data_IF_721617185520
#
_entry.id   IF_721617185520
#
_cell.length_a   1.000
_cell.length_b   1.000
_cell.length_c   1.000
_cell.angle_alpha   90.00
_cell.angle_beta   90.00
_cell.angle_gamma   90.00
#
_symmetry.space_group_name_H-M   'P 1'
#
loop_
_entity.id
_entity.type
_entity.pdbx_description
1 polymer ?
#
# COMPACT_ATOMS: atom_id res chain seq x y z
N UNK A 1 -51.50 -61.97 105.15
CA UNK A 1 -50.44 -62.49 105.01
C UNK A 1 -49.22 -61.44 104.13
N UNK A 2 -48.34 -61.00 104.62
CA UNK A 2 -46.97 -60.51 104.42
C UNK A 2 -46.49 -60.42 103.05
N UNK A 3 -46.00 -59.49 102.32
CA UNK A 3 -46.08 -57.99 102.18
C UNK A 3 -45.62 -57.34 100.79
N UNK A 4 -45.38 -56.31 100.91
CA UNK A 4 -44.29 -55.76 100.17
C UNK A 4 -43.34 -55.95 99.21
N UNK A 5 -42.62 -55.90 98.18
CA UNK A 5 -41.43 -55.16 97.61
C UNK A 5 -41.61 -54.03 96.21
N UNK A 6 -41.28 -52.92 96.67
CA UNK A 6 -41.07 -51.94 95.81
C UNK A 6 -39.55 -52.46 94.95
N UNK A 7 -39.66 -52.32 93.64
CA UNK A 7 -37.94 -52.23 92.76
C UNK A 7 -37.37 -51.03 92.38
N UNK A 8 -36.37 -50.46 92.29
CA UNK A 8 -35.87 -49.05 92.07
C UNK A 8 -36.04 -48.95 90.75
N UNK A 9 -36.15 -48.23 90.26
CA UNK A 9 -35.48 -46.72 89.64
C UNK A 9 -34.08 -47.31 88.68
N UNK A 10 -33.95 -47.83 87.89
CA UNK A 10 -32.81 -48.52 87.01
C UNK A 10 -32.34 -47.72 85.74
N UNK A 11 -31.62 -46.30 86.03
CA UNK A 11 -30.77 -45.77 85.36
C UNK A 11 -30.15 -46.33 84.43
N UNK A 12 -30.00 -46.71 83.15
CA UNK A 12 -29.49 -46.87 82.24
C UNK A 12 -28.46 -45.85 81.90
N UNK A 13 -27.53 -46.35 81.92
CA UNK A 13 -26.06 -45.62 81.83
C UNK A 13 -25.37 -46.50 81.08
N UNK A 14 -25.70 -46.38 79.54
CA UNK A 14 -24.89 -46.45 78.37
C UNK A 14 -23.13 -46.56 78.81
N UNK A 15 -22.76 -47.79 79.44
CA UNK A 15 -21.33 -47.18 79.01
C UNK A 15 -20.90 -48.14 77.75
N UNK A 16 -20.27 -47.08 77.38
CA UNK A 16 -19.40 -47.52 75.91
C UNK A 16 -18.72 -48.32 76.23
N UNK A 17 -18.92 -49.76 75.89
CA UNK A 17 -17.88 -50.39 75.70
C UNK A 17 -16.84 -49.84 74.89
N UNK A 18 -15.44 -49.71 74.94
CA UNK A 18 -13.98 -49.29 74.43
C UNK A 18 -14.00 -50.09 74.47
N UNK A 19 -13.90 -50.46 72.79
CA UNK A 19 -13.11 -51.93 72.09
C UNK A 19 -11.96 -51.59 72.33
N UNK A 20 -10.97 -52.77 72.83
CA UNK A 20 -9.67 -52.44 73.66
C UNK A 20 -8.41 -52.95 72.34
N UNK A 21 -8.99 -52.28 71.05
CA UNK A 21 -7.80 -52.59 69.84
C UNK A 21 -7.71 -50.75 69.08
N UNK A 22 -8.90 -50.04 69.87
CA UNK A 22 -8.36 -48.56 69.32
C UNK A 22 -7.64 -47.48 70.60
N UNK A 23 -6.79 -48.02 70.72
CA UNK A 23 -5.88 -47.03 71.81
C UNK A 23 -4.26 -46.69 70.66
N UNK A 24 -4.94 -45.60 70.49
CA UNK A 24 -4.18 -45.36 69.49
C UNK A 24 -4.21 -45.21 67.98
N UNK A 25 -5.58 -45.51 67.53
CA UNK A 25 -5.96 -45.13 65.94
C UNK A 25 -6.43 -44.03 65.78
N UNK A 26 -6.17 -43.56 64.22
CA UNK A 26 -6.10 -41.82 63.97
C UNK A 26 -7.64 -42.30 63.05
N UNK A 27 -8.54 -41.24 63.29
CA UNK A 27 -9.54 -40.70 62.30
C UNK A 27 -9.13 -40.48 60.82
N UNK A 28 -10.30 -40.60 59.99
CA UNK A 28 -10.22 -39.97 58.60
C UNK A 28 -9.15 -38.76 58.72
N UNK A 29 -7.87 -38.67 57.63
CA UNK A 29 -6.81 -37.60 57.56
C UNK A 29 -8.05 -36.37 56.92
N UNK A 30 -7.46 -35.41 57.78
CA UNK A 30 -7.86 -33.57 57.82
C UNK A 30 -7.48 -33.68 56.04
N UNK A 31 -8.31 -32.92 55.81
CA UNK A 31 -8.08 -31.87 54.20
C UNK A 31 -6.98 -30.85 54.64
N UNK A 32 -5.90 -31.05 54.36
CA UNK A 32 -5.23 -29.63 54.49
C UNK A 32 -5.25 -28.42 53.10
N UNK A 33 -6.14 -27.76 54.16
CA UNK A 33 -6.48 -25.99 53.04
C UNK A 33 -5.67 -25.44 52.74
N UNK A 34 -5.46 -25.07 51.36
CA UNK A 34 -3.84 -24.66 50.80
C UNK A 34 -2.99 -25.13 50.18
N UNK A 35 -3.00 -26.64 50.91
CA UNK A 35 -1.82 -27.25 50.29
C UNK A 35 -1.62 -27.91 48.64
N UNK A 36 -2.98 -27.58 48.21
CA UNK A 36 -3.21 -28.32 46.64
C UNK A 36 -2.91 -29.92 46.14
N UNK A 37 -3.40 -30.64 47.66
CA UNK A 37 -3.16 -32.32 47.49
C UNK A 37 -4.18 -32.85 48.05
N UNK A 38 -4.82 -33.92 47.60
CA UNK A 38 -5.48 -34.77 48.03
C UNK A 38 -5.22 -36.12 48.37
N UNK A 39 -6.35 -36.47 49.46
CA UNK A 39 -6.00 -38.02 49.78
C UNK A 39 -6.88 -39.09 48.95
N UNK A 40 -5.69 -40.11 48.90
CA UNK A 40 -5.91 -40.96 48.00
C UNK A 40 -7.20 -41.45 47.95
N UNK A 41 -8.33 -41.48 46.59
CA UNK A 41 -9.28 -41.79 46.33
C UNK A 41 -9.81 -43.75 47.29
N UNK A 42 -8.54 -44.79 47.12
CA UNK A 42 -8.80 -45.68 47.70
C UNK A 42 -8.83 -45.73 49.57
N UNK A 43 -9.13 -44.40 50.19
CA UNK A 43 -9.08 -43.89 51.82
C UNK A 43 -10.38 -43.33 51.81
N UNK A 44 -11.63 -42.47 50.93
CA UNK A 44 -12.22 -41.62 51.08
C UNK A 44 -13.29 -41.80 51.37
N UNK A 45 -13.55 -43.27 51.70
CA UNK A 45 -14.60 -43.61 52.31
C UNK A 45 -13.91 -44.81 53.45
N UNK A 46 -12.94 -44.46 54.12
CA UNK A 46 -12.70 -45.13 55.28
C UNK A 46 -11.98 -44.07 56.60
N UNK A 47 -13.23 -44.29 57.70
CA UNK A 47 -13.14 -43.55 58.61
C UNK A 47 -12.60 -43.85 59.80
N UNK A 48 -11.58 -44.55 60.01
CA UNK A 48 -10.75 -45.31 61.18
C UNK A 48 -9.50 -46.01 60.78
N UNK A 49 -8.44 -45.47 61.39
CA UNK A 49 -6.97 -46.25 60.93
C UNK A 49 -6.07 -46.83 62.34
N UNK A 50 -5.70 -47.50 61.95
CA UNK A 50 -4.47 -48.62 63.25
C UNK A 50 -3.29 -47.70 63.15
N UNK A 51 -2.76 -47.54 64.68
CA UNK A 51 -1.11 -47.16 64.74
C UNK A 51 -0.13 -47.47 64.23
N UNK A 52 0.33 -46.92 63.18
CA UNK A 52 1.43 -47.36 61.65
C UNK A 52 0.95 -47.67 60.58
N UNK A 53 -0.41 -47.11 60.71
CA UNK A 53 -0.70 -47.28 59.27
C UNK A 53 -0.57 -46.03 58.76
N UNK A 54 -0.31 -45.85 57.43
CA UNK A 54 0.07 -45.07 56.34
C UNK A 54 -0.90 -45.54 55.13
N UNK A 55 -1.45 -43.41 54.41
CA UNK A 55 -2.29 -43.21 53.83
C UNK A 55 -1.56 -42.21 52.87
N UNK A 56 -1.61 -42.43 51.49
CA UNK A 56 -1.00 -41.33 50.28
C UNK A 56 -2.01 -40.54 50.17
N UNK A 57 -1.27 -39.49 49.27
CA UNK A 57 -1.61 -37.71 48.99
C UNK A 57 -1.37 -38.05 47.65
N UNK A 58 -2.26 -37.41 46.96
CA UNK A 58 -1.36 -37.08 45.29
C UNK A 58 -2.18 -35.21 45.62
N UNK A 59 -1.27 -34.61 44.21
CA UNK A 59 -1.82 -33.32 44.19
C UNK A 59 -2.90 -33.04 43.19
N UNK A 60 -3.45 -32.36 43.85
CA UNK A 60 -5.08 -31.95 42.73
C UNK A 60 -4.63 -31.46 41.11
N UNK A 61 -5.93 -31.57 40.66
CA UNK A 61 -5.88 -31.78 39.40
C UNK A 61 -5.21 -30.45 38.14
N UNK A 62 -4.05 -30.67 37.88
CA UNK A 62 -2.92 -29.22 36.84
C UNK A 62 -2.36 -28.85 38.27
N UNK A 63 -1.82 -29.29 39.39
CA UNK A 63 -0.51 -30.03 40.06
C UNK A 63 0.44 -30.88 40.04
N UNK A 64 1.36 -30.77 40.09
CA UNK A 64 2.52 -31.44 40.33
C UNK A 64 3.45 -31.69 41.22
N UNK A 65 3.54 -32.69 41.93
CA UNK A 65 4.76 -33.10 42.94
C UNK A 65 6.06 -32.32 42.79
N UNK A 66 6.33 -31.47 43.68
CA UNK A 66 7.95 -30.88 43.15
C UNK A 66 8.73 -31.23 44.49
N UNK A 67 8.28 -31.72 45.89
CA UNK A 67 8.91 -32.49 47.04
C UNK A 67 8.11 -32.90 47.92
N UNK A 68 9.02 -33.43 49.29
CA UNK A 68 8.59 -34.04 50.53
C UNK A 68 7.78 -35.59 50.12
N UNK A 69 7.38 -35.74 51.19
CA UNK A 69 6.78 -37.17 51.25
C UNK A 69 4.88 -36.85 51.11
N UNK A 70 4.54 -37.93 50.09
CA UNK A 70 3.20 -38.27 49.97
C UNK A 70 2.82 -38.70 50.96
N UNK A 71 3.59 -39.76 51.67
CA UNK A 71 2.70 -40.56 52.51
C UNK A 71 2.79 -39.93 54.31
N UNK A 72 1.40 -39.86 54.79
CA UNK A 72 1.26 -39.85 56.60
C UNK A 72 1.41 -40.92 57.24
N UNK A 73 1.32 -41.19 58.21
CA UNK A 73 1.77 -42.21 59.28
C UNK A 73 0.15 -41.55 60.36
N UNK A 74 0.03 -42.82 60.63
CA UNK A 74 -0.81 -42.55 61.80
C UNK A 74 -0.10 -42.94 63.23
N UNK A 75 -0.10 -42.05 64.34
CA UNK A 75 0.90 -41.98 65.19
C UNK A 75 0.45 -42.09 66.33
N UNK A 76 0.22 -42.72 67.11
CA UNK A 76 -0.74 -42.68 68.31
C UNK A 76 -1.55 -41.93 68.13
N UNK A 77 -2.75 -42.24 67.51
CA UNK A 77 -3.61 -40.91 67.43
C UNK A 77 -3.64 -40.24 66.78
N UNK A 78 -2.38 -39.60 66.44
CA UNK A 78 -2.01 -38.31 65.08
C UNK A 78 -1.77 -38.82 64.24
N UNK A 79 -2.07 -38.37 63.11
CA UNK A 79 -1.34 -38.24 61.83
C UNK A 79 -0.32 -37.29 61.91
N UNK A 80 0.74 -37.41 61.23
CA UNK A 80 2.24 -37.32 60.77
C UNK A 80 1.91 -35.72 59.74
N UNK A 81 2.48 -34.71 60.19
CA UNK A 81 2.27 -33.14 59.18
C UNK A 81 2.32 -33.75 57.35
N UNK A 82 1.23 -33.27 56.68
CA UNK A 82 1.32 -33.46 55.59
C UNK A 82 2.49 -32.46 54.92
N UNK A 83 4.02 -32.79 54.35
CA UNK A 83 4.98 -33.00 53.73
C UNK A 83 5.14 -32.77 52.24
N UNK A 84 4.06 -33.08 51.16
CA UNK A 84 4.05 -32.83 49.84
C UNK A 84 3.97 -31.53 49.83
N UNK A 85 4.34 -31.07 48.85
CA UNK A 85 4.74 -29.73 48.34
C UNK A 85 3.96 -29.90 46.46
N UNK A 86 2.96 -29.10 46.23
CA UNK A 86 2.19 -29.20 45.22
C UNK A 86 1.89 -27.91 44.59
N UNK A 87 3.16 -27.79 42.92
CA UNK A 87 2.83 -26.35 42.71
C UNK A 87 1.84 -26.69 41.51
N UNK A 88 1.78 -25.59 40.91
CA UNK A 88 1.61 -25.74 39.51
C UNK A 88 1.33 -26.33 38.29
N UNK A 89 1.14 -27.10 37.48
CA UNK A 89 1.71 -27.55 36.35
C UNK A 89 2.19 -26.50 34.88
N UNK A 90 3.04 -26.70 34.64
CA UNK A 90 3.33 -25.79 33.07
C UNK A 90 3.10 -26.47 32.42
N UNK A 91 2.06 -25.68 31.54
CA UNK A 91 1.84 -25.82 29.96
C UNK A 91 2.83 -25.22 29.07
N UNK A 92 3.79 -24.76 29.58
CA UNK A 92 4.76 -23.71 28.21
C UNK A 92 3.88 -22.98 27.08
N UNK A 93 4.44 -23.09 26.13
CA UNK A 93 4.05 -22.25 25.03
C UNK A 93 2.73 -22.73 24.51
N UNK A 94 1.58 -21.69 24.07
CA UNK A 94 0.47 -21.61 23.49
C UNK A 94 0.44 -21.78 22.12
N UNK A 95 1.56 -21.75 21.59
CA UNK A 95 1.83 -22.51 19.97
C UNK A 95 1.36 -21.11 19.34
N UNK A 96 2.39 -21.11 17.96
CA UNK A 96 2.65 -19.82 17.11
C UNK A 96 1.10 -19.73 16.29
N UNK A 97 0.57 -18.31 16.12
CA UNK A 97 0.17 -17.43 15.59
C UNK A 97 0.67 -17.21 13.89
N UNK A 98 0.47 -17.07 13.11
CA UNK A 98 1.10 -16.65 11.91
C UNK A 98 0.41 -14.90 11.93
N UNK A 99 1.30 -14.39 11.35
CA UNK A 99 0.63 -12.62 11.64
C UNK A 99 -0.33 -12.12 13.01
N UNK A 100 0.71 -12.94 13.81
CA UNK A 100 -0.21 -12.21 15.19
C UNK A 100 0.56 -13.05 16.27
N UNK A 101 0.16 -12.90 18.03
CA UNK A 101 1.00 -13.64 18.87
C UNK A 101 -0.15 -13.35 20.10
N UNK A 102 0.37 -14.45 21.16
CA UNK A 102 0.16 -14.30 22.69
C UNK A 102 0.25 -13.48 23.45
N UNK A 103 -0.56 -12.87 24.20
CA UNK A 103 -0.39 -11.93 25.68
C UNK A 103 -0.40 -13.65 26.48
N UNK A 104 0.13 -13.29 27.54
CA UNK A 104 0.08 -14.41 28.80
C UNK A 104 0.12 -13.67 30.19
N UNK A 105 -1.11 -14.08 30.68
CA UNK A 105 -0.80 -13.97 32.12
C UNK A 105 0.01 -14.96 33.03
N UNK A 106 0.60 -15.87 32.34
CA UNK A 106 1.26 -16.74 32.72
C UNK A 106 1.38 -18.28 31.75
N UNK A 107 2.22 -19.24 32.27
CA UNK A 107 2.12 -20.39 31.38
C UNK A 107 2.30 -21.70 32.28
N UNK A 108 1.27 -21.42 33.56
CA UNK A 108 0.88 -22.81 34.17
C UNK A 108 -0.53 -22.41 34.14
N UNK A 109 -1.05 -23.89 35.37
CA UNK A 109 -2.11 -24.23 35.27
C UNK A 109 -2.94 -23.06 35.68
N UNK A 110 -3.96 -22.58 34.55
CA UNK A 110 -5.08 -21.56 34.91
C UNK A 110 -5.02 -20.17 34.70
N UNK A 111 -3.59 -20.39 34.26
CA UNK A 111 -2.95 -18.66 33.30
C UNK A 111 -3.84 -18.85 31.65
N UNK A 112 -4.38 -18.06 31.50
CA UNK A 112 -4.75 -17.24 29.92
C UNK A 112 -3.53 -16.79 28.72
N UNK A 113 -3.70 -17.53 27.65
CA UNK A 113 -2.39 -16.85 26.61
C UNK A 113 -3.92 -16.09 25.47
N UNK A 114 -3.85 -15.03 25.50
CA UNK A 114 -5.02 -14.21 24.50
C UNK A 114 -4.03 -13.78 23.32
N UNK A 115 -4.74 -14.37 22.16
CA UNK A 115 -4.01 -14.08 20.66
C UNK A 115 -4.13 -12.58 20.35
N UNK A 116 -3.51 -11.78 20.02
CA UNK A 116 -3.83 -10.54 19.46
C UNK A 116 -2.89 -10.44 17.39
N UNK A 117 -3.88 -9.76 16.76
CA UNK A 117 -3.68 -10.30 15.50
C UNK A 117 -2.72 -8.81 15.14
N UNK A 118 -1.40 -8.99 14.55
CA UNK A 118 -0.66 -7.89 13.79
C UNK A 118 -1.76 -6.59 12.72
N UNK A 119 -1.40 -5.75 12.66
CA UNK A 119 -1.81 -4.84 12.17
C UNK A 119 -2.32 -5.43 10.33
N UNK A 120 -3.46 -4.86 10.15
CA UNK A 120 -3.79 -5.45 8.58
C UNK A 120 -4.21 -6.95 8.74
N UNK A 121 -4.54 -7.51 9.81
CA UNK A 121 -5.04 -9.08 10.42
C UNK A 121 -6.03 -9.20 11.05
N UNK A 122 -7.50 -9.39 10.61
CA UNK A 122 -8.65 -10.32 11.93
C UNK A 122 -8.36 -11.82 12.12
N UNK A 123 -8.91 -11.80 13.47
CA UNK A 123 -8.64 -12.75 14.10
C UNK A 123 -9.83 -13.36 14.05
N UNK A 124 -9.71 -15.10 13.54
CA UNK A 124 -10.71 -15.95 13.22
C UNK A 124 -10.32 -16.87 14.05
N UNK A 125 -11.47 -17.50 15.21
CA UNK A 125 -11.54 -18.64 16.15
C UNK A 125 -11.76 -17.83 17.37
N UNK A 126 -11.36 -18.72 18.49
CA UNK A 126 -11.19 -18.35 19.86
C UNK A 126 -9.64 -17.37 20.07
N UNK A 127 -10.03 -16.33 20.86
CA UNK A 127 -8.96 -15.12 21.00
C UNK A 127 -8.23 -15.93 22.53
N UNK A 128 -8.73 -16.49 23.33
CA UNK A 128 -8.36 -17.38 24.34
C UNK A 128 -8.35 -18.24 24.72
N UNK A 129 -6.80 -18.94 25.22
CA UNK A 129 -6.78 -20.19 25.59
C UNK A 129 -6.52 -20.47 27.13
N UNK A 130 -6.71 -21.27 27.67
CA UNK A 130 -6.69 -21.49 29.66
C UNK A 130 -6.13 -22.49 29.08
N UNK A 131 -5.13 -22.75 30.27
CA UNK A 131 -3.98 -23.68 30.76
C UNK A 131 -4.41 -24.33 31.45
N UNK A 132 -5.49 -25.41 30.68
CA UNK A 132 -5.63 -26.73 31.82
C UNK A 132 -4.64 -27.83 32.27
N UNK A 133 -5.02 -28.54 33.12
CA UNK A 133 -4.32 -30.18 33.11
C UNK A 133 -3.76 -30.64 32.37
N UNK A 134 -4.31 -30.63 31.25
CA UNK A 134 -3.78 -31.67 29.54
C UNK A 134 -2.80 -30.38 29.33
N UNK A 135 -2.63 -29.24 29.43
CA UNK A 135 -2.14 -28.33 28.48
C UNK A 135 -2.73 -26.93 28.18
N UNK A 136 -2.36 -26.07 27.35
CA UNK A 136 -3.45 -25.10 26.45
C UNK A 136 -4.69 -26.09 26.05
N UNK A 137 -5.97 -25.10 26.61
CA UNK A 137 -7.11 -26.10 25.56
C UNK A 137 -7.50 -25.42 24.24
N UNK A 138 -8.00 -26.09 23.34
CA UNK A 138 -8.29 -25.72 22.09
C UNK A 138 -7.31 -25.99 21.18
N UNK A 139 -7.48 -24.93 20.08
CA UNK A 139 -6.48 -24.78 18.93
C UNK A 139 -6.03 -23.64 18.91
N UNK A 140 -4.55 -22.99 18.63
CA UNK A 140 -4.25 -21.50 18.25
C UNK A 140 -5.57 -21.45 17.19
N UNK A 141 -5.89 -20.15 17.28
CA UNK A 141 -6.81 -18.92 16.77
C UNK A 141 -5.62 -18.38 15.47
N UNK A 142 -6.37 -18.10 13.94
CA UNK A 142 -6.09 -17.62 12.92
C UNK A 142 -6.05 -16.27 12.41
N UNK A 143 -4.72 -15.64 12.38
CA UNK A 143 -4.91 -14.42 11.87
C UNK A 143 -4.97 -14.04 10.27
N UNK A 144 -5.98 -13.80 9.49
CA UNK A 144 -5.97 -13.54 8.40
C UNK A 144 -6.04 -12.50 7.79
N UNK A 145 -5.61 -11.96 6.82
CA UNK A 145 -5.59 -10.65 6.31
C UNK A 145 -6.72 -9.83 5.70
N UNK A 146 -6.73 -9.19 5.78
CA UNK A 146 -7.73 -8.41 5.88
C UNK A 146 -7.90 -8.11 4.51
N UNK A 147 -9.00 -8.24 3.47
CA UNK A 147 -9.17 -8.34 2.39
C UNK A 147 -10.35 -7.19 1.86
N UNK A 148 -9.79 -6.09 1.03
CA UNK A 148 -10.34 -5.34 0.21
C UNK A 148 -11.62 -5.58 -1.13
N UNK A 149 -12.36 -5.39 -1.11
CA UNK A 149 -13.63 -5.60 -2.37
C UNK A 149 -12.63 -4.92 -3.92
N UNK A 150 -13.34 -5.78 -5.08
CA UNK A 150 -13.06 -5.09 -6.36
C UNK A 150 -12.94 -3.55 -5.92
N UNK A 151 -12.29 -2.88 -6.61
CA UNK A 151 -12.29 -1.52 -6.96
C UNK A 151 -13.27 -1.15 -7.92
N UNK A 152 -13.75 0.04 -7.48
CA UNK A 152 -14.64 0.41 -8.58
C UNK A 152 -14.39 0.61 -9.91
N UNK A 153 -15.22 0.84 -10.82
CA UNK A 153 -15.00 0.34 -12.57
C UNK A 153 -14.30 2.02 -12.57
N UNK A 154 -13.31 1.53 -13.82
CA UNK A 154 -12.28 3.00 -13.92
C UNK A 154 -12.06 2.45 -15.70
N UNK A 155 -11.88 3.62 -16.68
CA UNK A 155 -11.56 3.59 -17.67
C UNK A 155 -9.60 3.58 -18.01
N UNK A 156 -9.32 3.55 -16.86
CA UNK A 156 -8.04 3.19 -16.69
C UNK A 156 -7.47 2.14 -16.89
N UNK A 157 -6.57 1.57 -17.21
CA UNK A 157 -6.14 0.30 -17.88
C UNK A 157 -4.83 -0.51 -16.41
N UNK A 158 -5.12 -1.64 -15.74
CA UNK A 158 -4.55 -1.93 -15.08
C UNK A 158 -3.28 -3.00 -15.55
N UNK A 159 -2.26 -2.36 -14.83
CA UNK A 159 -0.93 -2.52 -15.29
C UNK A 159 -0.11 -3.97 -14.66
N UNK A 160 -0.79 -4.03 -13.59
CA UNK A 160 -0.53 -5.42 -12.89
C UNK A 160 -1.57 -6.26 -12.77
N UNK A 161 -1.69 -7.40 -13.38
CA UNK A 161 -2.62 -8.79 -13.04
C UNK A 161 -2.57 -9.55 -12.07
N UNK A 162 -3.56 -8.80 -10.93
CA UNK A 162 -3.44 -9.38 -9.52
C UNK A 162 -4.82 -9.49 -9.54
N UNK A 163 -5.11 -11.07 -9.30
CA UNK A 163 -6.46 -11.46 -9.28
C UNK A 163 -6.80 -11.65 -7.75
N UNK A 164 -8.06 -11.60 -7.48
CA UNK A 164 -8.91 -11.59 -6.21
C UNK A 164 -8.96 -12.44 -5.52
N UNK A 165 -8.78 -12.60 -4.55
CA UNK A 165 -8.89 -11.75 -3.51
C UNK A 165 -7.40 -10.45 -3.26
N UNK A 166 -7.80 -9.61 -2.73
CA UNK A 166 -7.23 -8.70 -2.82
C UNK A 166 -6.66 -7.99 -1.07
N UNK A 167 -5.67 -8.87 -0.68
CA UNK A 167 -5.82 -8.71 0.88
C UNK A 167 -4.74 -7.44 0.79
N UNK A 168 -4.54 -7.04 2.42
CA UNK A 168 -3.72 -6.12 2.93
C UNK A 168 -2.57 -5.52 2.24
N UNK A 169 -2.09 -4.61 1.78
CA UNK A 169 -0.60 -3.99 1.49
C UNK A 169 -0.86 -4.75 -0.27
N UNK A 170 -1.63 -5.59 -0.73
CA UNK A 170 -1.87 -5.74 -2.39
C UNK A 170 -2.03 -4.74 -2.95
N UNK A 171 -1.15 -4.10 -4.10
CA UNK A 171 -1.01 -3.30 -4.81
C UNK A 171 -1.93 -2.72 -6.21
N UNK A 172 -2.63 -2.46 -6.60
CA UNK A 172 -3.08 -2.05 -8.25
C UNK A 172 -2.75 -0.76 -8.48
N UNK A 173 -1.83 -1.20 -9.77
CA UNK A 173 -1.40 -0.12 -10.75
C UNK A 173 -1.62 0.20 -11.73
N UNK A 174 -1.83 1.50 -11.71
CA UNK A 174 -3.04 1.64 -13.23
C UNK A 174 -1.93 2.58 -13.96
N UNK A 175 -2.31 2.56 -15.28
CA UNK A 175 -1.65 3.20 -16.39
C UNK A 175 -2.87 3.63 -18.05
N UNK A 176 -2.29 4.56 -18.65
CA UNK A 176 -3.06 5.44 -19.42
C UNK A 176 -2.39 5.22 -20.72
N UNK A 177 -3.09 4.09 -21.19
CA UNK A 177 -2.41 4.06 -22.99
C UNK A 177 -2.46 5.30 -23.80
N UNK A 178 -3.74 5.86 -23.65
CA UNK A 178 -3.82 7.05 -24.37
C UNK A 178 -4.23 8.50 -23.38
N UNK A 179 -4.17 9.77 -23.15
CA UNK A 179 -4.24 10.24 -22.57
C UNK A 179 -3.26 10.61 -21.17
N UNK A 180 -3.98 11.04 -20.08
CA UNK A 180 -3.06 11.67 -19.12
C UNK A 180 -4.36 10.89 -17.85
N UNK A 181 -3.55 10.39 -16.90
CA UNK A 181 -4.07 10.07 -15.45
C UNK A 181 -4.38 10.71 -14.78
N UNK A 182 -5.71 10.86 -13.91
CA UNK A 182 -6.52 11.72 -13.32
C UNK A 182 -6.42 11.03 -11.84
N UNK A 183 -5.34 11.19 -10.61
CA UNK A 183 -6.42 10.48 -9.49
C UNK A 183 -4.87 9.67 -9.22
N UNK A 184 -4.68 9.40 -8.56
CA UNK A 184 -3.77 8.19 -7.82
C UNK A 184 -3.30 7.09 -8.67
N UNK A 185 -1.95 7.09 -9.25
CA UNK A 185 -1.26 6.23 -10.36
C UNK A 185 -1.67 4.77 -9.73
N UNK A 186 -1.29 4.36 -8.31
CA UNK A 186 -1.48 3.34 -7.47
C UNK A 186 -2.52 3.14 -6.56
N UNK A 187 -3.08 2.31 -6.32
CA UNK A 187 -3.89 1.96 -4.62
C UNK A 187 -3.74 0.99 -4.33
N UNK A 188 -3.52 1.12 -2.93
CA UNK A 188 -3.32 -0.37 -1.95
C UNK A 188 -4.34 -0.16 -0.68
N UNK A 189 -4.45 -1.72 -0.67
CA UNK A 189 -5.32 -2.18 0.39
C UNK A 189 -5.38 -1.78 1.93
N UNK A 190 -5.67 -1.15 2.49
CA UNK A 190 -5.66 -0.58 3.53
C UNK A 190 -5.59 -1.63 5.07
N UNK A 191 -5.65 -1.53 5.93
CA UNK A 191 -5.67 -2.84 6.92
C UNK A 191 -7.63 -2.03 7.57
N UNK A 192 -7.67 -1.44 7.22
CA UNK A 192 -9.06 -1.30 7.40
C UNK A 192 -10.18 -2.05 6.60
N UNK A 193 -10.02 -2.70 5.39
CA UNK A 193 -9.98 -3.63 4.04
C UNK A 193 -10.47 -2.44 3.00
N UNK A 194 -9.95 -1.17 3.04
CA UNK A 194 -10.58 -0.55 1.76
C UNK A 194 -9.85 0.33 1.42
N UNK A 195 -9.88 0.60 0.18
CA UNK A 195 -8.75 0.64 -1.07
C UNK A 195 -8.33 2.42 -0.42
N UNK A 196 -6.72 2.61 -0.41
CA UNK A 196 -6.00 3.87 0.12
C UNK A 196 -6.81 5.22 -0.73
N UNK A 197 -7.38 4.78 -2.13
CA UNK A 197 -7.83 5.69 -2.74
C UNK A 197 -9.11 5.68 -3.96
N UNK A 198 -9.63 6.21 -4.81
CA UNK A 198 -10.69 5.13 -5.29
C UNK A 198 -9.57 5.34 -6.94
N UNK A 199 -10.13 4.50 -7.49
CA UNK A 199 -9.18 4.60 -9.15
C UNK A 199 -8.92 5.68 -9.88
N UNK A 200 -8.33 5.88 -10.41
CA UNK A 200 -7.93 7.13 -11.23
C UNK A 200 -8.73 6.92 -12.12
N UNK A 201 -8.57 8.23 -13.23
CA UNK A 201 -9.61 8.19 -14.79
C UNK A 201 -8.69 8.50 -15.64
N UNK A 202 -9.06 7.89 -16.83
CA UNK A 202 -7.90 8.75 -17.66
C UNK A 202 -8.56 9.30 -18.84
N UNK A 203 -7.86 11.04 -18.72
CA UNK A 203 -8.50 11.60 -19.70
C UNK A 203 -8.05 12.03 -21.23
N UNK A 204 -8.52 12.18 -22.35
CA UNK A 204 -7.97 12.57 -23.50
C UNK A 204 -6.95 13.71 -22.99
N UNK A 205 -5.63 13.77 -23.35
CA UNK A 205 -4.89 15.05 -23.48
C UNK A 205 -4.81 15.37 -25.08
N UNK A 206 -4.89 16.92 -24.74
CA UNK A 206 -5.09 17.43 -26.37
C UNK A 206 -4.29 18.26 -26.57
N UNK A 207 -3.67 18.29 -27.90
CA UNK A 207 -2.79 19.55 -28.21
C UNK A 207 -3.45 20.82 -28.44
N UNK A 208 -2.91 21.71 -27.88
CA UNK A 208 -2.92 23.30 -27.81
C UNK A 208 -2.99 23.47 -29.09
N UNK A 209 -3.93 24.31 -30.00
CA UNK A 209 -3.19 24.80 -31.39
C UNK A 209 -1.89 25.40 -31.93
N UNK A 210 -0.86 24.92 -32.63
CA UNK A 210 0.20 25.27 -32.38
C UNK A 210 0.47 27.01 -33.20
N UNK A 211 1.18 27.42 -32.33
CA UNK A 211 1.79 29.06 -32.61
C UNK A 211 3.02 28.69 -33.87
N UNK A 212 2.63 29.35 -34.80
CA UNK A 212 3.80 29.76 -35.74
C UNK A 212 3.37 30.78 -36.37
N UNK A 213 4.58 31.90 -36.01
CA UNK A 213 4.71 33.07 -36.51
C UNK A 213 4.67 33.21 -37.92
N UNK A 214 4.01 34.08 -38.74
CA UNK A 214 4.40 34.30 -39.66
C UNK A 214 4.05 33.85 -40.77
N UNK A 215 3.30 32.71 -40.47
CA UNK A 215 1.94 31.93 -41.06
C UNK A 215 0.40 32.20 -40.99
N UNK A 216 -0.15 31.88 -41.94
CA UNK A 216 -1.59 30.88 -41.81
C UNK A 216 -2.08 29.70 -41.88
N UNK A 217 -3.16 29.13 -41.66
CA UNK A 217 -3.66 28.38 -41.72
C UNK A 217 -4.73 28.21 -43.17
N UNK A 218 -4.47 27.14 -43.72
CA UNK A 218 -4.90 26.95 -45.40
C UNK A 218 -5.90 26.40 -44.70
N UNK A 219 -6.49 25.53 -43.70
CA UNK A 219 -8.01 25.07 -43.45
C UNK A 219 -8.31 24.92 -41.87
N UNK A 220 -8.97 23.95 -41.63
CA UNK A 220 -9.85 23.85 -40.32
C UNK A 220 -8.93 24.75 -39.20
N UNK A 221 -9.06 25.90 -38.42
CA UNK A 221 -8.46 25.75 -37.77
C UNK A 221 -8.91 25.29 -36.17
N UNK A 222 -9.15 24.92 -35.35
CA UNK A 222 -9.22 23.69 -34.30
C UNK A 222 -8.14 24.13 -32.88
N UNK A 223 -9.19 25.03 -31.80
CA UNK A 223 -8.40 25.14 -30.47
C UNK A 223 -7.66 23.87 -30.12
N UNK A 224 -8.35 23.29 -30.52
CA UNK A 224 -6.98 21.64 -29.68
C UNK A 224 -7.25 20.29 -30.64
N UNK A 225 -6.45 19.55 -30.31
CA UNK A 225 -6.67 18.78 -31.77
C UNK A 225 -6.15 17.41 -30.94
N UNK A 226 -6.97 15.74 -31.37
CA UNK A 226 -6.55 15.18 -30.69
C UNK A 226 -5.86 14.13 -31.10
N UNK A 227 -5.04 13.23 -30.19
CA UNK A 227 -3.73 12.36 -30.18
C UNK A 227 -4.00 11.76 -31.57
N UNK A 228 -2.78 11.41 -32.05
CA UNK A 228 -2.83 10.82 -33.66
C UNK A 228 -3.14 12.11 -34.63
N UNK A 229 -4.18 13.15 -34.47
CA UNK A 229 -4.74 13.94 -35.36
C UNK A 229 -3.06 14.91 -36.06
N UNK A 230 -3.18 14.83 -37.22
CA UNK A 230 -1.96 15.32 -38.24
C UNK A 230 -2.30 16.49 -38.64
N UNK A 231 -1.69 17.43 -38.75
CA UNK A 231 -2.09 18.49 -39.90
C UNK A 231 -0.83 19.05 -40.45
N UNK A 232 -1.53 19.88 -41.71
CA UNK A 232 -0.29 19.77 -42.83
C UNK A 232 -0.37 21.32 -43.14
N UNK A 233 -1.37 22.05 -42.88
CA UNK A 233 -2.23 22.85 -43.91
C UNK A 233 -1.69 24.39 -43.23
N UNK A 234 -0.04 24.86 -43.38
CA UNK A 234 0.64 25.99 -43.02
C UNK A 234 0.63 26.40 -44.03
N UNK A 235 0.81 27.83 -44.29
CA UNK A 235 1.15 28.64 -45.35
C UNK A 235 1.97 30.10 -44.83
N UNK A 236 2.98 30.49 -44.95
CA UNK A 236 3.98 31.26 -44.84
C UNK A 236 3.15 32.41 -45.07
N UNK A 237 3.31 34.12 -44.52
CA UNK A 237 2.87 35.20 -45.21
C UNK A 237 3.93 35.81 -46.17
N UNK A 238 3.41 36.73 -47.38
CA UNK A 238 4.07 37.31 -48.37
C UNK A 238 5.52 37.54 -47.43
N UNK A 239 6.73 37.18 -48.10
CA UNK A 239 7.87 37.78 -47.87
C UNK A 239 8.76 36.48 -47.02
N UNK A 240 8.23 35.61 -46.44
CA UNK A 240 8.41 34.63 -45.68
C UNK A 240 8.60 33.11 -46.35
N UNK A 241 9.52 32.30 -46.31
CA UNK A 241 10.08 31.37 -46.41
C UNK A 241 9.92 29.92 -45.76
N UNK A 242 8.85 29.29 -45.76
CA UNK A 242 8.71 27.68 -45.18
C UNK A 242 10.15 26.77 -44.57
N UNK A 243 10.39 26.61 -43.40
CA UNK A 243 11.06 25.92 -43.13
C UNK A 243 10.77 25.14 -41.84
N UNK A 244 11.20 23.49 -42.03
CA UNK A 244 10.94 22.82 -41.14
C UNK A 244 9.98 21.30 -41.18
N UNK A 245 9.72 20.50 -40.51
CA UNK A 245 8.47 19.68 -41.03
C UNK A 245 6.98 20.03 -41.54
N UNK A 246 6.88 19.32 -42.79
CA UNK A 246 5.52 19.80 -43.69
C UNK A 246 4.12 19.06 -43.26
N UNK A 247 4.58 18.53 -41.99
CA UNK A 247 3.23 17.74 -40.69
C UNK A 247 3.79 17.60 -39.45
N UNK A 248 2.56 17.64 -38.69
CA UNK A 248 3.31 18.04 -37.15
C UNK A 248 1.89 16.90 -36.72
N UNK A 249 2.34 16.10 -35.85
CA UNK A 249 1.10 14.89 -35.54
C UNK A 249 0.91 15.23 -34.01
N UNK A 250 -0.37 15.42 -32.85
CA UNK A 250 -0.31 15.37 -31.85
C UNK A 250 0.02 14.10 -31.43
N UNK A 251 0.98 14.29 -29.94
CA UNK A 251 1.42 13.29 -29.33
C UNK A 251 0.53 12.78 -28.22
N UNK A 252 0.29 10.89 -27.76
CA UNK A 252 -0.70 10.99 -26.85
C UNK A 252 -0.02 11.53 -25.55
N UNK A 253 1.00 11.85 -25.10
CA UNK A 253 0.79 12.96 -24.05
C UNK A 253 0.29 14.33 -24.17
N UNK A 254 -0.19 14.78 -25.45
CA UNK A 254 -0.58 16.23 -25.53
C UNK A 254 0.45 17.15 -26.28
N UNK A 255 1.66 16.91 -26.66
CA UNK A 255 2.72 17.62 -27.09
C UNK A 255 2.61 16.85 -28.60
N UNK A 256 3.32 18.30 -29.42
CA UNK A 256 3.14 17.67 -30.73
C UNK A 256 4.40 16.88 -30.83
N UNK A 257 4.53 15.75 -31.78
CA UNK A 257 5.71 14.94 -31.55
C UNK A 257 6.74 15.74 -32.92
N UNK A 258 6.67 16.36 -33.66
CA UNK A 258 7.40 16.82 -34.42
C UNK A 258 7.39 18.62 -33.90
N UNK A 259 8.92 19.42 -33.80
CA UNK A 259 8.78 20.30 -33.76
C UNK A 259 8.32 21.51 -34.62
N UNK A 260 7.88 22.24 -33.75
CA UNK A 260 7.10 23.22 -35.31
C UNK A 260 7.52 24.31 -36.09
N UNK A 261 6.92 24.10 -37.34
CA UNK A 261 7.96 24.77 -38.34
C UNK A 261 7.78 26.23 -38.40
N UNK A 262 8.86 26.85 -39.04
CA UNK A 262 8.50 28.30 -38.68
C UNK A 262 8.84 28.85 -40.55
N UNK A 263 8.52 29.75 -39.96
CA UNK A 263 8.69 30.94 -41.10
C UNK A 263 9.64 32.29 -41.27
N UNK A 264 10.38 31.72 -41.93
CA UNK A 264 12.00 33.08 -42.02
C UNK A 264 11.52 33.60 -43.40
N UNK A 265 11.97 35.26 -43.03
CA UNK A 265 12.47 35.95 -44.45
C UNK A 265 12.84 35.48 -45.11
N UNK A 266 12.28 35.56 -46.47
CA UNK A 266 13.15 34.83 -48.15
C UNK A 266 14.26 35.93 -48.45
N UNK A 267 15.28 35.07 -48.10
CA UNK A 267 16.82 35.42 -48.81
C UNK A 267 16.28 35.90 -50.51
N UNK A 268 16.33 37.29 -50.32
CA UNK A 268 16.52 37.82 -51.86
C UNK A 268 17.94 37.93 -52.31
N UNK A 269 17.90 37.46 -53.35
CA UNK A 269 19.44 37.68 -53.75
C UNK A 269 19.88 38.45 -55.02
N UNK A 270 20.35 39.64 -54.88
CA UNK A 270 20.57 40.66 -55.29
C UNK A 270 21.51 40.08 -56.71
N UNK A 271 20.78 40.08 -57.83
CA UNK A 271 21.70 39.61 -59.28
C UNK A 271 22.41 41.20 -59.43
N UNK A 272 23.42 41.65 -59.45
CA UNK A 272 24.07 43.12 -60.03
C UNK A 272 24.08 42.66 -61.79
N UNK A 273 23.43 42.74 -62.30
CA UNK A 273 23.40 42.43 -64.08
C UNK A 273 24.18 43.86 -64.42
N UNK A 274 25.82 43.72 -64.95
CA UNK A 274 26.16 44.70 -65.41
C UNK A 274 25.98 44.81 -66.71
N UNK A 275 25.31 45.48 -67.74
CA UNK A 275 25.26 45.55 -69.22
C UNK A 275 26.48 46.53 -69.86
N UNK A 276 27.62 45.80 -70.49
CA UNK A 276 28.67 46.07 -71.58
C UNK A 276 30.11 46.29 -71.41
N UNK A 277 30.69 45.13 -71.25
CA UNK A 277 31.15 45.45 -72.60
C UNK A 277 32.67 44.20 -72.76
N UNK A 278 33.20 43.77 -73.16
CA UNK A 278 34.24 42.30 -73.59
C UNK A 278 36.09 43.06 -73.27
N UNK A 279 36.33 42.42 -72.16
CA UNK A 279 37.75 41.93 -72.62
C UNK A 279 37.96 41.21 -71.35
N UNK A 280 39.00 40.41 -71.35
CA UNK A 280 39.28 39.22 -70.51
C UNK A 280 40.78 39.84 -69.92
N UNK A 281 40.95 40.68 -68.85
CA UNK A 281 41.96 40.43 -68.06
C UNK A 281 42.25 40.33 -66.65
N UNK A 282 42.81 39.40 -65.75
CA UNK A 282 42.83 39.13 -64.43
C UNK A 282 43.73 40.61 -63.68
N UNK A 283 43.43 40.92 -63.10
CA UNK A 283 44.15 41.84 -61.45
C UNK A 283 43.66 43.34 -61.13
N UNK A 284 43.78 43.84 -60.55
CA UNK A 284 42.84 44.32 -59.33
C UNK A 284 42.55 46.03 -59.45
N UNK A 285 41.81 46.58 -59.30
CA UNK A 285 41.02 48.10 -59.47
C UNK A 285 40.17 48.99 -60.72
N UNK A 286 39.18 48.17 -60.39
CA UNK A 286 38.30 49.06 -61.35
C UNK A 286 37.69 50.46 -60.15
N UNK A 287 38.22 51.91 -60.49
CA UNK A 287 37.69 53.02 -59.96
C UNK A 287 36.77 53.20 -61.06
N UNK A 288 35.24 53.24 -61.27
CA UNK A 288 34.29 53.79 -62.04
C UNK A 288 32.75 53.92 -61.38
N UNK A 289 32.91 55.05 -61.29
CA UNK A 289 31.33 55.78 -60.98
C UNK A 289 30.17 55.19 -61.51
N UNK A 290 29.87 54.05 -62.08
CA UNK A 290 28.50 54.04 -62.41
C UNK A 290 27.24 54.05 -61.79
N UNK A 291 26.11 55.07 -62.36
CA UNK A 291 24.64 54.49 -61.83
C UNK A 291 24.40 53.44 -61.97
N UNK A 292 24.75 52.57 -60.99
CA UNK A 292 24.04 51.20 -60.83
C UNK A 292 22.46 51.39 -61.13
N UNK A 293 21.67 50.74 -61.76
CA UNK A 293 19.83 50.76 -61.75
C UNK A 293 19.42 49.50 -61.28
N UNK A 294 19.41 49.57 -59.70
CA UNK A 294 19.19 48.30 -59.18
C UNK A 294 17.54 47.83 -59.69
N UNK A 295 17.17 46.99 -60.59
CA UNK A 295 15.82 46.87 -60.97
C UNK A 295 15.83 44.97 -60.12
N UNK A 296 14.76 45.18 -58.62
CA UNK A 296 14.04 43.89 -58.16
C UNK A 296 13.15 43.42 -59.42
N UNK A 297 13.42 41.98 -59.88
CA UNK A 297 12.65 41.18 -60.46
C UNK A 297 12.07 40.14 -59.32
N UNK A 298 10.71 40.29 -59.24
CA UNK A 298 9.77 38.93 -58.73
C UNK A 298 9.37 37.83 -58.95
N UNK A 299 9.77 37.11 -57.75
CA UNK A 299 10.00 35.69 -58.46
C UNK A 299 8.26 35.60 -59.24
N UNK A 300 8.76 34.18 -60.32
CA UNK A 300 7.16 34.06 -60.92
C UNK A 300 5.96 33.55 -59.93
N UNK A 301 4.90 34.10 -60.02
CA UNK A 301 4.11 33.93 -59.49
C UNK A 301 3.09 35.07 -58.99
N UNK A 302 2.99 36.28 -59.10
CA UNK A 302 2.68 37.50 -58.61
C UNK A 302 0.80 37.44 -59.44
N UNK A 303 0.05 37.09 -58.44
CA UNK A 303 -1.44 37.32 -59.61
C UNK A 303 -1.71 38.95 -59.63
N UNK A 304 -1.70 39.54 -60.95
CA UNK A 304 -2.18 41.17 -61.05
C UNK A 304 -3.93 41.08 -60.27
N UNK A 305 -3.89 41.83 -59.51
CA UNK A 305 -5.11 42.25 -59.33
C UNK A 305 -5.49 44.04 -60.38
N UNK A 306 -6.54 43.44 -61.41
CA UNK A 306 -6.51 45.00 -61.61
C UNK A 306 -8.03 45.86 -61.39
N UNK A 307 -7.83 47.07 -60.34
CA UNK A 307 -9.26 47.60 -59.66
C UNK A 307 -9.03 48.89 -61.09
N UNK A 308 -10.63 48.83 -61.24
CA UNK A 308 -11.07 50.00 -62.22
C UNK A 308 -11.24 50.93 -61.91
N UNK A 309 -10.03 51.68 -61.90
CA UNK A 309 -10.00 52.91 -61.75
C UNK A 309 -8.58 53.60 -61.63
N UNK A 310 -8.12 54.36 -62.87
CA UNK A 310 -7.16 53.92 -62.99
C UNK A 310 -5.78 54.63 -63.15
N UNK A 311 -5.64 54.41 -61.69
CA UNK A 311 -4.60 55.40 -60.46
C UNK A 311 -3.68 53.94 -60.33
N UNK A 312 -2.72 53.75 -60.69
CA UNK A 312 -1.89 52.88 -60.38
C UNK A 312 -0.95 53.10 -59.01
N UNK A 313 -1.83 52.89 -57.79
CA UNK A 313 -0.46 53.32 -56.61
C UNK A 313 0.00 51.92 -56.31
N UNK A 314 1.34 52.00 -56.52
CA UNK A 314 2.06 50.69 -56.01
C UNK A 314 2.71 51.56 -54.67
N UNK A 315 1.70 50.70 -53.38
CA UNK A 315 2.26 51.07 -52.07
C UNK A 315 3.64 50.26 -51.67
N UNK A 316 4.25 50.89 -52.16
CA UNK A 316 5.85 51.05 -52.28
C UNK A 316 5.89 50.95 -50.59
N UNK A 317 6.14 49.24 -50.25
CA UNK A 317 7.01 49.03 -48.44
C UNK A 317 8.50 49.22 -48.69
N UNK A 318 8.76 50.47 -47.76
CA UNK A 318 10.06 50.30 -47.49
C UNK A 318 10.84 49.42 -46.93
N UNK A 319 11.77 48.69 -47.62
CA UNK A 319 12.44 48.25 -46.45
C UNK A 319 13.81 48.71 -46.65
N UNK A 320 14.55 49.13 -45.72
CA UNK A 320 15.97 49.54 -45.56
C UNK A 320 16.70 48.27 -45.40
N UNK A 321 17.81 48.33 -46.58
CA UNK A 321 18.88 47.14 -46.95
C UNK A 321 20.01 47.39 -46.92
N UNK A 322 20.56 47.06 -45.60
CA UNK A 322 22.21 47.42 -45.67
C UNK A 322 23.26 46.76 -46.74
N UNK A 323 23.64 47.35 -47.59
CA UNK A 323 24.77 46.90 -49.07
C UNK A 323 26.19 46.69 -48.29
N UNK A 324 27.08 45.83 -48.29
CA UNK A 324 28.17 45.82 -47.84
C UNK A 324 28.94 46.33 -48.90
N UNK A 325 29.49 46.52 -49.06
CA UNK A 325 31.08 46.75 -49.91
C UNK A 325 31.98 47.49 -49.79
N UNK A 326 32.99 45.89 -49.96
CA UNK A 326 34.51 45.86 -49.65
C UNK A 326 34.35 46.41 -48.55
N UNK A 327 33.27 45.94 -47.43
CA UNK A 327 33.33 45.56 -45.57
C UNK A 327 33.12 47.29 -45.15
N UNK A 328 32.43 48.18 -45.61
CA UNK A 328 31.92 49.05 -45.46
C UNK A 328 30.59 49.26 -45.63
N UNK A 329 29.59 49.49 -44.54
CA UNK A 329 28.09 49.07 -45.01
C UNK A 329 28.48 50.63 -45.24
N UNK A 330 27.07 51.10 -46.57
CA UNK A 330 26.77 51.84 -46.97
C UNK A 330 25.07 52.07 -46.24
N UNK A 331 24.67 52.94 -45.89
CA UNK A 331 23.11 53.11 -45.58
C UNK A 331 22.71 54.14 -46.47
N UNK A 332 21.84 53.29 -47.28
CA UNK A 332 20.99 54.07 -48.44
C UNK A 332 19.52 53.81 -48.25
N UNK A 333 18.78 54.76 -47.72
CA UNK A 333 17.59 55.28 -47.72
C UNK A 333 17.20 55.53 -49.03
N UNK A 334 15.99 54.88 -49.41
CA UNK A 334 15.48 54.87 -50.95
C UNK A 334 13.83 54.28 -50.21
#
# INVERSE_FOLDING_TARGET
>A
ALPHQTCPSMSLTCHSREDPNLAGGCDAPLIVSGSNANLADKYITMTSFSSGDKVYYSCDVGYIPVGGSRTRTCDNGKWTPLKLRCERKLCGHAGEISNGQFTYTGVEFGDTATAVCNEGFILVGRATRYCMSNGWDGRPPVCEAVECQEPTETNAQRRNVQEPPYTFRNVIRYGCPVGSLVGSREIWCTDNGTWSSPPPQCKAVRCQSPNVPNAFWINSHKKTYRPMETISSFKCKSGYTFTGPAHITCGSGGQWLQRLPKCLPGKYTLLCVGKGSKSSKTQPGFKGAGKLRIQATAPPGGQRSDTNDGTRVAQHFYTTQTVTLNGKELEQTQ
#
